data_IF_009155215234
#
_entry.id   IF_009155215234
#
_cell.length_a   1.000
_cell.length_b   1.000
_cell.length_c   1.000
_cell.angle_alpha   90.00
_cell.angle_beta   90.00
_cell.angle_gamma   90.00
#
_symmetry.space_group_name_H-M   'P 1'
#
loop_
_entity.id
_entity.type
_entity.pdbx_description
1 polymer ?
#
# COMPACT_ATOMS: atom_id res chain seq x y z
N UNK A 1 -3.65 -5.40 9.08
CA UNK A 1 -4.69 -4.12 8.95
C UNK A 1 -4.25 -3.19 10.36
N UNK A 2 -4.52 -2.04 10.24
CA UNK A 2 -4.90 -0.87 11.13
C UNK A 2 -5.40 0.03 11.53
N UNK A 3 -6.55 0.02 11.63
CA UNK A 3 -7.59 0.68 11.56
C UNK A 3 -8.07 1.51 10.70
N UNK A 4 -7.55 1.47 9.38
CA UNK A 4 -7.89 2.26 8.10
C UNK A 4 -6.83 3.37 7.72
N UNK A 5 -6.90 4.68 7.00
CA UNK A 5 -6.40 5.76 6.60
C UNK A 5 -6.43 6.66 8.22
N UNK A 6 -7.22 7.18 8.57
CA UNK A 6 -6.97 8.04 10.42
C UNK A 6 -6.31 7.47 11.51
N UNK A 7 -6.50 6.45 11.78
CA UNK A 7 -5.32 5.18 12.55
C UNK A 7 -4.27 4.86 11.78
N UNK A 8 -3.92 4.75 10.70
CA UNK A 8 -2.36 4.82 10.29
C UNK A 8 -1.98 6.16 10.23
N UNK A 9 -2.62 7.19 9.95
CA UNK A 9 -2.05 8.88 9.93
C UNK A 9 -1.45 8.99 11.65
N UNK A 10 -2.58 8.73 12.27
CA UNK A 10 -2.55 8.91 13.37
C UNK A 10 -0.60 7.96 14.29
N UNK A 11 -0.66 6.77 13.87
CA UNK A 11 -0.03 5.97 14.00
C UNK A 11 1.74 6.92 13.55
N UNK A 12 1.28 7.09 12.35
CA UNK A 12 2.84 7.69 11.64
C UNK A 12 3.13 9.30 11.78
N UNK A 13 2.17 10.10 12.60
CA UNK A 13 2.44 11.27 13.39
C UNK A 13 3.33 10.88 14.83
N UNK A 14 2.96 9.69 15.29
CA UNK A 14 3.65 9.26 16.78
C UNK A 14 4.68 8.39 16.48
N UNK A 15 5.21 7.78 15.21
CA UNK A 15 6.28 7.30 14.38
C UNK A 15 7.45 8.83 14.25
N UNK A 16 6.81 9.42 13.93
CA UNK A 16 7.55 10.66 13.36
C UNK A 16 8.28 11.35 14.85
N UNK A 17 7.69 11.41 15.56
CA UNK A 17 8.14 12.30 17.29
C UNK A 17 9.50 10.97 17.39
N UNK A 18 9.68 9.37 17.03
CA UNK A 18 10.97 9.12 17.20
C UNK A 18 11.67 8.74 15.80
N UNK A 19 11.77 10.03 14.94
CA UNK A 19 12.81 10.06 13.75
C UNK A 19 12.24 8.71 13.01
N UNK A 20 11.32 8.11 13.07
CA UNK A 20 11.16 6.28 12.24
C UNK A 20 10.24 6.81 11.29
N UNK A 21 10.25 6.47 9.97
CA UNK A 21 9.75 6.34 8.81
C UNK A 21 8.92 4.95 8.76
N UNK A 22 7.32 5.75 7.69
CA UNK A 22 6.47 3.95 8.05
C UNK A 22 6.36 3.68 6.71
N UNK A 23 6.23 2.28 6.43
CA UNK A 23 6.27 1.49 5.39
C UNK A 23 4.99 1.00 5.15
N UNK A 24 3.76 1.45 5.45
CA UNK A 24 2.58 0.38 5.73
C UNK A 24 2.62 -1.24 4.89
N UNK A 25 2.50 -1.85 4.93
CA UNK A 25 1.66 -3.14 4.01
C UNK A 25 0.85 -3.11 3.56
N UNK A 26 0.56 -3.63 1.97
CA UNK A 26 -0.11 -3.17 1.08
C UNK A 26 -0.28 -4.74 0.18
N UNK A 27 -0.79 -5.82 0.72
CA UNK A 27 -1.21 -6.81 0.21
C UNK A 27 -2.50 -6.87 -0.58
N UNK A 28 -3.32 -6.23 -0.32
CA UNK A 28 -4.65 -5.63 -1.16
C UNK A 28 -5.11 -5.58 -2.22
N UNK A 29 -6.72 -5.88 -2.70
CA UNK A 29 -6.73 -5.44 -4.04
C UNK A 29 -6.15 -3.72 -4.64
N UNK A 30 -6.56 -3.05 -5.87
CA UNK A 30 -6.94 -2.04 -6.16
C UNK A 30 -7.14 -0.45 -5.28
N UNK A 31 -8.22 -1.11 -4.56
CA UNK A 31 -8.55 -0.40 -3.48
C UNK A 31 -7.73 0.09 -2.35
N UNK A 32 -7.22 -1.25 -1.67
CA UNK A 32 -6.62 -0.88 -0.56
C UNK A 32 -5.09 -0.13 -1.23
N UNK A 33 -4.51 -0.44 -2.70
CA UNK A 33 -3.63 0.19 -3.04
C UNK A 33 -3.68 1.53 -3.13
N UNK A 34 -4.71 2.20 -3.99
CA UNK A 34 -5.37 3.80 -4.04
C UNK A 34 -5.48 4.18 -2.66
N UNK A 35 -5.86 3.64 -1.47
CA UNK A 35 -6.06 3.97 0.05
C UNK A 35 -4.39 4.31 0.25
N UNK A 36 -3.52 3.62 0.12
CA UNK A 36 -2.51 3.36 0.37
C UNK A 36 -1.27 4.66 0.12
N UNK A 37 -1.81 4.72 -1.07
CA UNK A 37 -1.32 5.77 -1.92
C UNK A 37 -1.10 7.19 -1.38
N UNK A 38 -2.67 7.24 -1.49
CA UNK A 38 -3.41 8.85 -0.19
C UNK A 38 -2.77 9.05 0.70
N UNK A 39 -2.78 7.87 1.75
CA UNK A 39 -1.81 8.00 2.74
C UNK A 39 -0.36 8.41 2.39
N UNK A 40 0.13 7.71 1.96
CA UNK A 40 1.76 8.04 1.39
C UNK A 40 2.72 9.46 0.93
N UNK A 41 1.00 10.03 0.33
CA UNK A 41 1.08 11.19 -0.30
C UNK A 41 1.04 12.29 0.89
N UNK A 42 0.12 12.12 1.78
CA UNK A 42 -0.53 13.43 2.94
C UNK A 42 0.38 12.40 4.01
N UNK A 43 1.58 11.88 4.23
CA UNK A 43 2.57 11.44 5.57
C UNK A 43 4.07 11.62 4.82
N UNK A 44 4.40 12.97 5.83
CA UNK A 44 5.78 13.49 5.87
C UNK A 44 6.74 12.03 5.72
N UNK A 45 6.74 11.27 6.70
CA UNK A 45 7.70 10.58 7.11
C UNK A 45 7.13 8.94 6.26
N UNK A 46 6.35 8.60 5.31
CA UNK A 46 6.47 7.48 4.40
C UNK A 46 7.60 7.42 3.74
N UNK A 47 7.62 6.06 3.46
CA UNK A 47 9.13 5.61 2.85
C UNK A 47 9.20 5.09 1.88
N UNK A 48 7.95 4.15 1.12
CA UNK A 48 7.75 3.16 0.55
C UNK A 48 6.60 2.50 0.47
N UNK A 49 6.14 2.60 -0.76
CA UNK A 49 4.86 1.87 -0.89
C UNK A 49 5.27 0.02 -1.34
N UNK A 50 4.38 -0.95 -0.58
CA UNK A 50 4.57 -2.40 -1.03
C UNK A 50 3.71 -2.33 -1.95
N UNK A 51 3.55 -2.40 -3.43
CA UNK A 51 2.34 -3.05 -4.40
C UNK A 51 2.99 -4.00 -5.40
N UNK A 52 2.00 -4.92 -5.48
CA UNK A 52 1.76 -6.22 -5.89
C UNK A 52 1.61 -5.77 -7.44
N UNK A 53 1.88 -6.10 -8.45
CA UNK A 53 1.62 -6.33 -10.05
C UNK A 53 1.22 -7.41 -10.43
N UNK A 54 0.46 -8.32 -9.58
CA UNK A 54 -0.03 -9.23 -9.70
C UNK A 54 -1.49 -9.20 -10.57
N UNK A 55 -0.85 -9.21 -12.01
CA UNK A 55 -2.17 -9.33 -13.24
C UNK A 55 -2.07 -8.41 -13.45
N UNK A 56 -0.80 -7.21 -13.59
CA UNK A 56 -0.45 -6.00 -14.81
C UNK A 56 0.18 -6.07 -15.21
N UNK A 57 1.04 -7.11 -15.24
CA UNK A 57 2.36 -7.84 -15.91
C UNK A 57 1.59 -8.40 -17.15
N UNK A 58 1.69 -7.64 -18.57
CA UNK A 58 1.31 -8.97 -19.65
C UNK A 58 1.50 -10.34 -19.92
N UNK A 59 2.76 -10.42 -19.69
CA UNK A 59 3.60 -11.64 -19.52
C UNK A 59 3.20 -12.95 -18.26
N UNK A 60 2.36 -12.07 -17.03
CA UNK A 60 1.75 -13.31 -15.90
C UNK A 60 1.09 -13.58 -16.31
N UNK A 61 -0.25 -12.89 -17.35
CA UNK A 61 -1.44 -13.46 -17.54
C UNK A 61 -1.10 -14.69 -18.86
N UNK A 62 0.03 -14.95 -19.33
CA UNK A 62 0.40 -16.07 -20.28
C UNK A 62 0.97 -17.67 -19.44
N UNK A 63 0.90 -17.19 -17.95
CA UNK A 63 1.73 -18.23 -17.34
C UNK A 63 0.55 -18.97 -16.37
N UNK A 64 -0.48 -18.28 -15.97
CA UNK A 64 -1.54 -18.84 -15.43
C UNK A 64 -3.28 -18.66 -15.92
N UNK A 65 -3.70 -19.86 -16.39
CA UNK A 65 -4.84 -20.22 -17.14
C UNK A 65 -6.09 -20.02 -15.81
N UNK A 66 -6.73 -18.85 -16.77
CA UNK A 66 -7.78 -18.21 -15.97
C UNK A 66 -8.05 -17.34 -14.74
N UNK A 67 -6.73 -16.81 -14.88
CA UNK A 67 -6.68 -15.64 -13.69
C UNK A 67 -7.88 -14.62 -13.76
N UNK A 68 -7.91 -14.10 -12.79
CA UNK A 68 -9.30 -12.76 -12.75
C UNK A 68 -8.87 -12.04 -13.27
N UNK A 69 -9.82 -11.21 -14.49
CA UNK A 69 -9.82 -10.27 -14.89
C UNK A 69 -9.89 -9.10 -13.39
N UNK A 70 -9.45 -8.21 -13.58
CA UNK A 70 -8.97 -6.94 -12.61
C UNK A 70 -9.12 -5.64 -13.39
#
# INVERSE_FOLDING_TARGET
HIGGIWETRKLAATAETHYTLVAPHNVGGPVLTAASLQVGFTTPNFKVLEHFNDFADAEIKKVVKGAPVV
#
